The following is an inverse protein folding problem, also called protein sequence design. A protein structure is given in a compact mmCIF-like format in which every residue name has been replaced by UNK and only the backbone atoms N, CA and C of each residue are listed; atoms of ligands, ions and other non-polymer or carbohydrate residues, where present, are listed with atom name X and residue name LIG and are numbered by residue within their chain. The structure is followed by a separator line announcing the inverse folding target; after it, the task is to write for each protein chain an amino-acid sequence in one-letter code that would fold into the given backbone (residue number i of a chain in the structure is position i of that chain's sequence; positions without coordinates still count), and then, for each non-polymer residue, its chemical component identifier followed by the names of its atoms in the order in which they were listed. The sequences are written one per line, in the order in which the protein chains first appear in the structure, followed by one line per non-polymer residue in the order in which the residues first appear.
data_IF_721606250714
#
_entry.id   IF_721606250714
#
_cell.length_a   1.000
_cell.length_b   1.000
_cell.length_c   1.000
_cell.angle_alpha   90.00
_cell.angle_beta   90.00
_cell.angle_gamma   90.00
#
_symmetry.space_group_name_H-M   'P 1'
#
loop_
_entity.id
_entity.type
_entity.pdbx_description
1 polymer ?
#
# COMPACT_ATOMS: atom_id res chain seq x y z
N UNK A 1 -35.34 30.97 -3.99
CA UNK A 1 -34.43 30.27 -4.13
C UNK A 1 -33.13 30.14 -4.52
N UNK A 2 -32.06 30.40 -4.10
CA UNK A 2 -30.63 30.95 -4.58
C UNK A 2 -30.25 29.36 -5.41
N UNK A 3 -29.97 30.02 -6.44
CA UNK A 3 -29.35 29.54 -7.98
C UNK A 3 -27.93 29.52 -7.27
N UNK A 4 -27.21 28.30 -6.80
CA UNK A 4 -25.67 28.15 -7.03
C UNK A 4 -24.99 28.07 -7.67
N UNK A 5 -24.37 28.75 -8.29
CA UNK A 5 -23.86 28.89 -9.90
C UNK A 5 -22.94 27.89 -9.79
N UNK A 6 -23.31 26.97 -10.91
CA UNK A 6 -21.59 26.13 -10.63
C UNK A 6 -20.35 26.81 -11.01
N UNK A 7 -19.18 26.63 -10.37
CA UNK A 7 -18.13 27.29 -10.33
C UNK A 7 -17.18 27.63 -12.01
N UNK A 8 -16.99 28.04 -12.34
CA UNK A 8 -16.83 28.34 -13.73
C UNK A 8 -15.65 27.17 -14.06
N UNK A 9 -15.42 26.68 -15.47
CA UNK A 9 -14.71 25.57 -15.58
C UNK A 9 -12.89 25.47 -15.25
N UNK A 10 -12.77 27.02 -15.33
CA UNK A 10 -11.29 26.79 -15.05
C UNK A 10 -11.18 26.39 -13.36
N UNK A 11 -11.77 27.11 -12.72
CA UNK A 11 -11.60 27.01 -10.99
C UNK A 11 -11.77 25.36 -10.92
N UNK A 12 -12.36 24.48 -11.75
CA UNK A 12 -12.80 23.33 -11.44
C UNK A 12 -11.17 22.32 -12.30
N UNK A 13 -10.69 22.83 -12.98
CA UNK A 13 -9.46 22.63 -13.70
C UNK A 13 -8.36 22.47 -12.83
N UNK A 14 -8.04 23.79 -12.18
CA UNK A 14 -7.18 24.39 -10.86
C UNK A 14 -7.04 23.20 -9.95
N UNK A 15 -8.17 23.45 -9.51
CA UNK A 15 -8.39 22.57 -8.22
C UNK A 15 -7.95 21.12 -8.36
N UNK A 16 -8.11 20.41 -9.06
CA UNK A 16 -7.56 18.99 -9.82
C UNK A 16 -5.79 19.17 -10.03
N UNK A 17 -5.61 20.33 -10.91
CA UNK A 17 -3.94 19.99 -10.63
C UNK A 17 -3.33 20.59 -9.94
N UNK A 18 -4.20 21.31 -8.58
CA UNK A 18 -3.81 21.59 -7.51
C UNK A 18 -3.53 20.40 -6.47
N UNK A 19 -4.41 19.43 -6.55
CA UNK A 19 -4.29 18.03 -5.63
C UNK A 19 -3.37 17.22 -6.36
N UNK A 20 -3.33 17.15 -7.21
CA UNK A 20 -2.28 16.31 -7.98
C UNK A 20 -0.57 16.91 -7.51
N UNK A 21 -0.32 18.27 -7.46
CA UNK A 21 1.04 18.92 -6.78
C UNK A 21 0.89 18.39 -5.32
N UNK A 22 -0.14 18.75 -4.88
CA UNK A 22 -0.52 18.59 -3.30
C UNK A 22 0.23 17.35 -2.74
N UNK A 23 -0.57 16.58 -3.21
CA UNK A 23 -0.26 14.45 -3.19
C UNK A 23 1.37 14.38 -3.20
N UNK A 24 2.08 15.16 -4.36
CA UNK A 24 3.48 15.12 -4.65
C UNK A 24 4.17 15.92 -3.75
N UNK A 25 4.09 16.69 -3.57
CA UNK A 25 4.85 17.84 -2.95
C UNK A 25 4.81 17.25 -1.51
N UNK A 26 3.52 17.40 -0.46
CA UNK A 26 3.42 17.39 0.77
C UNK A 26 4.57 16.21 1.02
N UNK A 27 4.57 14.96 0.93
CA UNK A 27 5.30 14.15 1.85
C UNK A 27 6.70 14.73 1.80
N UNK A 28 7.27 15.05 0.55
CA UNK A 28 8.78 15.71 0.58
C UNK A 28 8.58 17.12 1.57
N UNK A 29 7.94 17.50 2.11
CA UNK A 29 8.11 19.09 3.16
C UNK A 29 8.48 18.37 4.59
N UNK A 30 7.63 17.28 5.07
CA UNK A 30 7.58 16.45 5.99
C UNK A 30 7.38 15.11 6.16
N UNK A 31 8.41 14.25 6.32
CA UNK A 31 7.85 13.04 5.81
C UNK A 31 7.51 12.15 6.82
N UNK A 32 7.50 12.34 8.11
CA UNK A 32 7.05 11.93 9.57
C UNK A 32 5.38 12.27 9.13
N UNK A 33 5.23 13.00 8.79
CA UNK A 33 3.84 13.83 8.83
C UNK A 33 2.72 13.52 7.91
N UNK A 34 3.73 13.45 6.31
CA UNK A 34 2.86 13.45 5.43
C UNK A 34 3.54 12.69 4.20
N UNK A 35 4.38 11.01 5.04
CA UNK A 35 4.92 10.40 4.05
C UNK A 35 3.88 9.20 3.91
N UNK A 36 3.15 9.23 4.47
CA UNK A 36 1.69 8.54 4.35
C UNK A 36 0.43 8.72 2.93
N UNK A 37 1.04 10.02 2.27
CA UNK A 37 0.58 10.46 1.39
C UNK A 37 1.18 10.16 -0.51
N UNK A 38 2.11 9.45 0.37
CA UNK A 38 3.01 8.38 -1.24
C UNK A 38 1.74 7.13 -1.60
N UNK A 39 1.41 6.67 -0.41
CA UNK A 39 0.40 5.81 -0.34
C UNK A 39 -0.64 5.86 -1.35
N UNK A 40 -1.44 7.17 -1.95
CA UNK A 40 -2.49 7.67 -2.35
C UNK A 40 -2.20 7.72 -4.05
N UNK A 41 -0.93 8.27 -4.45
CA UNK A 41 -0.20 8.40 -5.58
C UNK A 41 -0.98 7.21 -6.48
N UNK A 42 -0.61 6.26 -6.67
CA UNK A 42 -1.77 5.36 -7.49
C UNK A 42 -3.14 5.25 -7.05
N UNK A 43 -3.65 5.65 -6.34
CA UNK A 43 -5.01 6.19 -6.18
C UNK A 43 -5.59 7.18 -7.30
N UNK A 44 -4.70 8.21 -6.85
CA UNK A 44 -4.71 9.49 -7.42
C UNK A 44 -4.41 9.75 -9.02
N UNK A 45 -3.78 8.29 -9.67
CA UNK A 45 -3.79 8.40 -10.91
C UNK A 45 -4.83 7.40 -11.55
N UNK A 46 -5.30 6.05 -10.69
CA UNK A 46 -6.21 5.49 -11.11
C UNK A 46 -7.33 6.14 -11.20
N UNK A 47 -7.98 7.04 -10.13
CA UNK A 47 -9.03 7.48 -9.78
C UNK A 47 -9.21 8.76 -11.27
N UNK A 48 -7.86 9.30 -11.39
CA UNK A 48 -8.40 10.36 -12.70
C UNK A 48 -8.28 9.57 -13.77
N UNK A 49 -7.71 8.80 -14.23
CA UNK A 49 -7.46 8.42 -15.57
C UNK A 49 -8.88 7.45 -15.79
N UNK A 50 -9.61 7.07 -14.74
CA UNK A 50 -10.96 6.17 -14.89
C UNK A 50 -12.15 7.32 -14.84
N UNK A 51 -12.17 8.66 -14.20
CA UNK A 51 -13.34 9.41 -13.90
C UNK A 51 -13.26 10.53 -14.84
N UNK A 52 -12.22 10.84 -15.68
CA UNK A 52 -12.12 12.08 -16.60
C UNK A 52 -11.12 11.20 -17.85
N UNK A 53 -11.08 10.10 -17.90
CA UNK A 53 -10.42 9.51 -19.31
C UNK A 53 -9.13 10.03 -19.09
N UNK A 54 -8.74 8.97 -19.94
CA UNK A 54 -6.96 9.16 -20.45
C UNK A 54 -6.55 10.55 -20.84
N UNK A 55 -7.50 10.74 -22.06
CA UNK A 55 -6.91 12.60 -22.35
C UNK A 55 -7.24 13.53 -21.63
N UNK A 56 -7.94 13.48 -20.53
CA UNK A 56 -8.21 14.57 -19.79
C UNK A 56 -8.14 14.18 -17.93
N UNK A 57 -7.57 12.98 -17.67
CA UNK A 57 -7.62 12.56 -16.43
C UNK A 57 -5.65 13.12 -16.76
N UNK A 58 -5.28 12.16 -17.85
CA UNK A 58 -4.14 12.42 -18.49
C UNK A 58 -3.40 13.61 -17.85
N UNK A 59 -4.12 14.38 -18.74
CA UNK A 59 -3.36 15.93 -18.89
C UNK A 59 -3.40 16.32 -17.82
N UNK A 60 -4.45 16.09 -16.49
CA UNK A 60 -4.17 16.89 -15.18
C UNK A 60 -3.44 16.42 -14.56
N UNK A 61 -2.79 15.21 -14.27
CA UNK A 61 -2.07 14.40 -13.98
C UNK A 61 -0.19 14.60 -14.58
N UNK A 62 0.05 15.01 -16.18
CA UNK A 62 1.17 15.70 -16.55
C UNK A 62 1.43 16.65 -16.23
N UNK A 63 0.31 17.78 -16.34
CA UNK A 63 0.38 19.71 -15.78
C UNK A 63 1.05 19.63 -14.34
N UNK A 64 -0.32 18.53 -13.83
CA UNK A 64 -0.10 18.64 -12.03
C UNK A 64 1.70 18.51 -11.42
N UNK A 65 2.00 17.00 -12.02
CA UNK A 65 3.60 16.30 -12.08
C UNK A 65 4.74 17.03 -12.78
N UNK A 66 4.89 17.86 -13.94
CA UNK A 66 5.41 19.14 -14.13
C UNK A 66 5.73 19.83 -13.49
N UNK A 67 4.53 20.45 -13.03
CA UNK A 67 4.38 21.74 -11.87
C UNK A 67 5.56 21.44 -10.72
N UNK A 68 4.76 19.94 -9.89
CA UNK A 68 5.29 19.51 -8.67
C UNK A 68 6.51 19.68 -9.03
N UNK A 69 7.10 19.17 -10.05
CA UNK A 69 8.66 18.69 -10.15
C UNK A 69 9.62 20.06 -10.16
N UNK A 70 9.17 20.74 -11.27
CA UNK A 70 9.63 22.29 -11.32
C UNK A 70 9.56 23.02 -9.72
N UNK A 71 8.49 22.74 -9.23
CA UNK A 71 8.41 23.37 -7.78
C UNK A 71 9.67 22.98 -6.63
N UNK A 72 9.59 21.20 -6.80
CA UNK A 72 10.58 20.28 -5.75
C UNK A 72 11.95 21.25 -6.41
N UNK A 73 12.47 21.40 -7.57
CA UNK A 73 13.45 21.91 -8.13
C UNK A 73 13.98 22.90 -7.29
N UNK A 74 13.35 24.19 -7.03
CA UNK A 74 13.23 25.21 -6.73
C UNK A 74 13.38 25.29 -5.18
N UNK A 75 12.77 23.99 -4.39
CA UNK A 75 12.66 24.13 -3.01
C UNK A 75 13.94 22.68 -2.49
N UNK A 76 14.51 22.09 -3.49
CA UNK A 76 15.46 21.42 -3.40
C UNK A 76 14.60 20.15 -2.69
N UNK A 77 13.11 19.84 -3.20
CA UNK A 77 12.61 18.59 -3.16
C UNK A 77 12.42 17.53 -3.87
N UNK A 78 13.25 17.89 -5.20
CA UNK A 78 13.23 17.05 -6.32
C UNK A 78 13.23 15.75 -6.74
N UNK A 79 14.59 14.97 -5.49
CA UNK A 79 14.28 13.70 -5.32
C UNK A 79 12.93 13.15 -4.58
N UNK A 80 12.23 14.04 -3.48
CA UNK A 80 11.36 13.15 -3.24
C UNK A 80 10.22 13.58 -4.04
N UNK A 81 9.82 14.05 -4.91
CA UNK A 81 8.86 14.19 -6.03
C UNK A 81 9.05 12.97 -6.97
N UNK A 82 10.42 12.86 -7.06
CA UNK A 82 10.79 11.57 -8.46
C UNK A 82 10.56 10.47 -7.75
N UNK A 83 10.55 10.05 -6.31
CA UNK A 83 10.48 9.21 -5.27
C UNK A 83 8.76 9.05 -5.67
N UNK A 84 7.82 9.85 -5.47
CA UNK A 84 6.49 9.69 -5.74
C UNK A 84 6.44 9.66 -7.12
N UNK A 85 7.06 9.84 -7.81
CA UNK A 85 6.95 9.73 -9.56
C UNK A 85 6.63 8.37 -9.71
N UNK A 86 7.95 7.53 -9.04
CA UNK A 86 7.89 6.18 -9.32
C UNK A 86 6.69 4.89 -8.92
N UNK A 87 5.79 5.81 -7.95
CA UNK A 87 4.14 5.03 -7.46
C UNK A 87 3.22 5.54 -8.80
N UNK A 88 3.76 5.82 -9.33
CA UNK A 88 2.44 6.75 -10.70
C UNK A 88 2.03 5.24 -11.40
N UNK A 89 3.32 4.47 -11.95
CA UNK A 89 2.88 3.22 -12.89
C UNK A 89 2.12 2.04 -12.17
N UNK A 90 1.98 1.77 -11.25
CA UNK A 90 0.77 1.31 -10.24
C UNK A 90 -0.62 2.04 -10.66
N UNK A 91 -0.98 3.03 -10.88
CA UNK A 91 -2.01 3.52 -11.01
C UNK A 91 -2.62 3.21 -12.46
N UNK A 92 -1.11 3.80 -13.76
CA UNK A 92 -1.64 2.98 -14.84
C UNK A 92 -1.98 2.08 -14.94
N UNK A 93 -1.51 1.03 -14.19
CA UNK A 93 -1.81 -0.40 -14.42
C UNK A 93 -3.61 -0.52 -14.08
N UNK A 94 -3.69 -0.38 -12.75
CA UNK A 94 -5.26 -0.21 -12.43
C UNK A 94 -5.81 0.33 -12.92
N UNK A 95 -6.09 1.14 -14.11
CA UNK A 95 -6.93 1.96 -14.79
C UNK A 95 -6.79 1.34 -15.95
N UNK A 96 -5.94 0.34 -16.29
CA UNK A 96 -6.06 -0.35 -17.53
C UNK A 96 -6.25 -1.00 -17.76
N UNK A 97 -6.58 -1.93 -16.21
CA UNK A 97 -6.67 -3.62 -16.26
C UNK A 97 -8.32 -3.33 -15.85
N UNK A 98 -8.41 -2.23 -15.38
CA UNK A 98 -10.30 -2.11 -15.35
C UNK A 98 -10.98 -1.88 -16.88
N UNK A 99 -10.08 -1.68 -17.77
CA UNK A 99 -10.54 -1.25 -19.19
C UNK A 99 -10.63 -2.45 -19.78
N UNK A 100 -10.14 -3.72 -20.02
CA UNK A 100 -9.68 -4.93 -19.44
C UNK A 100 -10.31 -5.75 -19.04
N UNK A 101 -11.64 -5.54 -18.22
CA UNK A 101 -12.77 -6.27 -17.36
C UNK A 101 -11.56 -7.75 -16.49
N UNK A 102 -10.62 -6.96 -15.87
CA UNK A 102 -9.53 -7.75 -15.50
C UNK A 102 -10.20 -7.98 -14.18
N UNK A 103 -10.11 -9.33 -13.13
CA UNK A 103 -10.13 -9.22 -12.03
C UNK A 103 -9.54 -8.82 -10.94
N UNK A 104 -9.83 -8.18 -9.58
CA UNK A 104 -9.21 -7.50 -8.73
C UNK A 104 -8.08 -8.05 -8.66
N UNK A 105 -7.85 -8.83 -8.71
CA UNK A 105 -6.28 -9.97 -7.88
C UNK A 105 -5.51 -9.66 -8.95
N UNK A 106 -6.01 -9.92 -10.80
CA UNK A 106 -4.99 -9.67 -11.62
C UNK A 106 -4.43 -8.42 -11.78
N UNK A 107 -5.10 -7.32 -11.71
CA UNK A 107 -5.08 -6.25 -11.28
C UNK A 107 -4.06 -5.45 -10.17
N UNK A 108 -4.40 -5.85 -9.19
CA UNK A 108 -3.50 -6.13 -8.09
C UNK A 108 -1.84 -6.33 -8.25
N UNK A 109 -1.82 -7.81 -8.83
CA UNK A 109 -0.79 -8.04 -9.10
C UNK A 109 0.26 -7.36 -10.07
N UNK A 110 -0.27 -6.46 -11.20
CA UNK A 110 0.46 -6.20 -12.10
C UNK A 110 0.23 -4.67 -11.75
N UNK A 111 -0.22 -4.04 -11.03
CA UNK A 111 -0.31 -2.52 -10.12
C UNK A 111 1.13 -3.03 -9.39
N UNK A 112 1.40 -3.82 -8.96
CA UNK A 112 2.48 -4.11 -7.61
C UNK A 112 3.66 -4.68 -8.65
N UNK A 113 3.49 -5.00 -9.30
CA UNK A 113 4.65 -5.32 -10.51
C UNK A 113 5.22 -4.19 -11.77
N UNK A 114 4.29 -3.10 -11.65
CA UNK A 114 4.77 -1.96 -12.37
C UNK A 114 5.23 -1.31 -11.45
N UNK A 115 5.07 -1.09 -9.91
CA UNK A 115 5.67 0.01 -8.98
C UNK A 115 6.75 -0.90 -8.65
N UNK A 116 7.53 -1.77 -8.73
CA UNK A 116 8.52 -2.56 -8.54
C UNK A 116 9.28 -2.35 -9.37
N UNK A 117 8.75 -2.80 -10.70
CA UNK A 117 9.58 -2.46 -12.12
C UNK A 117 9.88 -0.94 -12.14
N UNK A 118 9.40 0.24 -12.04
CA UNK A 118 9.54 1.50 -11.93
C UNK A 118 10.50 2.01 -10.58
N UNK A 119 10.13 1.28 -9.86
CA UNK A 119 11.29 1.69 -8.07
C UNK A 119 12.71 1.04 -8.67
N UNK A 120 12.71 -0.22 -8.90
CA UNK A 120 13.49 -1.15 -9.63
C UNK A 120 14.23 0.16 -10.22
N UNK A 121 13.73 -0.01 -11.66
CA UNK A 121 14.53 1.25 -12.69
C UNK A 121 15.20 2.44 -12.03
N UNK A 122 14.52 3.47 -11.60
CA UNK A 122 14.83 4.48 -10.51
C UNK A 122 15.89 4.12 -9.89
N UNK A 123 16.39 3.54 -8.92
CA UNK A 123 16.79 2.89 -7.87
C UNK A 123 18.05 2.39 -8.76
N UNK A 124 17.89 1.85 -9.83
CA UNK A 124 19.06 1.27 -10.78
C UNK A 124 20.19 2.68 -11.20
N UNK A 125 19.28 3.33 -11.99
CA UNK A 125 19.90 4.45 -12.81
C UNK A 125 20.30 5.84 -11.93
N UNK A 126 20.17 5.57 -10.30
CA UNK A 126 20.58 6.33 -8.99
C UNK A 126 22.02 5.07 -8.55
N UNK A 127 21.82 4.30 -8.46
CA UNK A 127 22.93 3.46 -8.40
C UNK A 127 24.13 3.69 -9.59
N UNK A 128 23.84 3.59 -10.76
CA UNK A 128 24.67 4.25 -11.83
C UNK A 128 25.51 5.41 -11.63
N UNK A 129 24.97 6.46 -10.60
CA UNK A 129 25.79 7.53 -11.08
C UNK A 129 26.83 7.22 -9.68
N UNK A 130 26.31 6.40 -8.50
CA UNK A 130 27.24 6.02 -7.46
C UNK A 130 28.04 4.63 -7.25
N UNK A 131 28.26 4.17 -8.51
CA UNK A 131 28.78 2.80 -8.72
C UNK A 131 27.88 1.61 -7.50
N UNK A 132 27.17 1.86 -7.30
CA UNK A 132 26.52 0.84 -6.06
C UNK A 132 25.22 0.43 -6.46
N UNK A 133 25.03 -0.90 -5.87
CA UNK A 133 24.14 -1.52 -6.33
C UNK A 133 22.79 -1.21 -5.37
N UNK A 134 21.55 -1.38 -5.97
CA UNK A 134 20.54 -0.28 -5.46
C UNK A 134 19.89 -0.86 -4.10
N UNK A 135 20.22 -2.28 -3.74
CA UNK A 135 19.71 -2.29 -2.72
C UNK A 135 20.81 -2.16 -1.20
N UNK A 136 22.04 -2.17 -1.59
CA UNK A 136 23.00 -1.40 -1.20
C UNK A 136 22.55 0.18 -0.54
N UNK A 137 22.73 0.92 -1.26
CA UNK A 137 22.13 2.20 -0.90
C UNK A 137 20.54 2.45 0.09
N UNK A 138 19.86 1.40 -0.13
CA UNK A 138 18.29 1.78 0.68
C UNK A 138 19.09 1.15 2.18
N UNK A 139 19.81 -0.26 1.65
CA UNK A 139 20.39 -0.50 2.86
C UNK A 139 21.22 0.53 4.16
N UNK A 140 22.27 0.94 3.02
CA UNK A 140 23.20 2.47 3.92
C UNK A 140 21.62 3.04 4.27
N UNK A 141 20.65 3.84 3.74
CA UNK A 141 20.28 4.69 3.85
C UNK A 141 19.30 4.41 5.55
N UNK A 142 18.35 3.14 5.53
CA UNK A 142 17.89 3.18 6.14
C UNK A 142 19.12 2.82 7.90
N UNK A 143 19.98 2.37 7.74
CA UNK A 143 21.14 1.86 8.86
C UNK A 143 21.64 3.24 9.22
N UNK A 144 22.09 4.38 8.25
CA UNK A 144 22.59 5.58 8.93
C UNK A 144 20.98 6.55 9.71
N UNK A 145 19.86 6.10 8.80
CA UNK A 145 19.02 7.03 10.09
C UNK A 145 18.74 6.05 10.98
N UNK A 146 19.08 4.86 11.20
CA UNK A 146 18.58 4.10 12.69
C UNK A 146 20.41 4.67 13.37
N UNK A 147 21.41 5.06 12.75
CA UNK A 147 22.51 5.30 13.95
C UNK A 147 22.17 7.13 14.03
N UNK A 148 21.62 7.62 12.90
CA UNK A 148 20.91 8.99 13.39
C UNK A 148 20.05 9.31 14.70
N UNK A 149 18.90 8.68 14.50
CA UNK A 149 18.17 8.56 15.64
C UNK A 149 18.68 8.15 17.34
N UNK A 150 19.94 6.65 17.05
CA UNK A 150 19.93 6.50 18.38
C UNK A 150 21.29 7.32 19.03
N UNK A 151 22.27 8.15 17.98
CA UNK A 151 22.88 8.81 18.27
C UNK A 151 21.93 10.09 19.56
N UNK A 152 20.77 10.96 18.71
CA UNK A 152 20.36 11.34 19.50
C UNK A 152 19.61 11.11 20.75
N UNK A 153 19.29 10.01 20.95
CA UNK A 153 19.19 8.98 22.87
C UNK A 153 20.47 9.28 23.21
N UNK A 154 21.64 9.18 22.80
CA UNK A 154 23.11 9.42 23.53
C UNK A 154 23.15 10.24 23.92
N UNK A 155 22.75 11.79 23.15
CA UNK A 155 23.06 13.14 23.51
C UNK A 155 22.21 13.60 24.47
N UNK A 156 20.96 12.48 24.75
CA UNK A 156 20.04 12.92 25.75
C UNK A 156 20.49 12.73 27.14
N UNK A 157 21.25 13.62 27.89
CA UNK A 157 21.37 13.78 29.36
C UNK A 157 20.84 12.69 30.40
N UNK A 158 19.30 12.95 29.92
CA UNK A 158 18.58 12.45 30.90
C UNK A 158 18.24 11.30 31.00
N UNK A 159 18.65 10.33 30.09
CA UNK A 159 18.43 9.15 30.07
C UNK A 159 19.58 8.53 31.28
N UNK A 160 19.34 7.33 32.19
CA UNK A 160 20.53 6.62 32.94
C UNK A 160 21.52 5.53 32.24
N UNK A 161 22.68 5.47 32.57
CA UNK A 161 23.44 4.80 31.69
C UNK A 161 22.59 3.29 31.32
N UNK A 162 22.03 2.93 32.56
CA UNK A 162 21.86 1.16 32.26
C UNK A 162 20.61 1.24 31.23
N UNK A 163 19.72 2.35 31.38
CA UNK A 163 18.36 2.36 30.30
C UNK A 163 19.15 2.56 29.01
N UNK A 164 20.38 3.39 28.83
CA UNK A 164 20.98 3.42 27.77
C UNK A 164 21.64 2.37 26.69
N UNK A 165 22.19 1.41 27.94
CA UNK A 165 22.98 0.26 27.43
C UNK A 165 21.73 -0.31 26.85
N UNK A 166 20.88 -0.85 27.73
CA UNK A 166 19.66 -1.76 26.77
C UNK A 166 18.83 -0.92 25.73
N UNK A 167 18.73 0.31 25.34
CA UNK A 167 18.26 1.22 24.72
C UNK A 167 19.21 0.83 23.22
N UNK A 168 20.45 1.06 23.38
CA UNK A 168 21.70 0.65 22.26
C UNK A 168 21.58 -0.36 21.58
N UNK A 169 21.91 -1.65 22.98
CA UNK A 169 21.50 -3.48 22.66
C UNK A 169 19.98 -3.58 21.13
N UNK A 170 18.74 -2.77 21.70
CA UNK A 170 17.42 -3.26 21.17
C UNK A 170 17.54 -2.35 20.24
N UNK A 171 18.34 -1.21 20.03
CA UNK A 171 18.57 -0.25 18.20
C UNK A 171 18.96 -1.24 17.47
N UNK A 172 20.11 -1.97 17.91
CA UNK A 172 21.08 -2.46 17.51
C UNK A 172 20.31 -4.12 16.55
N UNK A 173 20.01 -4.88 17.31
CA UNK A 173 18.73 -5.83 17.36
C UNK A 173 17.35 -5.52 16.24
N UNK A 174 17.03 -4.32 16.37
CA UNK A 174 16.00 -3.58 15.92
C UNK A 174 16.69 -3.37 14.24
N UNK A 175 17.86 -2.80 14.17
CA UNK A 175 18.50 -2.63 12.96
C UNK A 175 19.11 -3.70 12.10
N UNK A 176 19.96 -4.60 12.51
CA UNK A 176 19.92 -6.21 11.60
C UNK A 176 18.54 -6.72 11.39
N UNK A 177 17.23 -6.66 11.97
CA UNK A 177 16.07 -7.30 11.86
C UNK A 177 15.51 -6.76 10.60
N UNK A 178 15.85 -5.34 10.71
CA UNK A 178 15.05 -4.03 9.45
C UNK A 178 15.44 -4.51 8.54
N UNK A 179 16.84 -4.53 8.35
CA UNK A 179 17.51 -5.04 7.17
C UNK A 179 17.78 -6.00 6.44
N UNK A 180 17.25 -7.25 7.51
CA UNK A 180 16.94 -8.71 7.20
C UNK A 180 15.75 -8.95 6.69
N UNK A 181 14.65 -7.76 7.26
CA UNK A 181 13.32 -7.68 6.23
C UNK A 181 12.64 -7.05 6.03
N UNK A 182 13.71 -6.00 5.15
CA UNK A 182 13.61 -4.61 4.43
C UNK A 182 12.93 -4.90 2.84
N UNK A 183 13.22 -6.37 2.54
CA UNK A 183 12.52 -6.77 1.08
C UNK A 183 10.88 -6.64 1.06
N UNK A 184 10.53 -7.60 2.64
CA UNK A 184 8.97 -7.87 3.19
C UNK A 184 8.31 -6.27 3.27
N UNK A 185 8.95 -5.66 3.87
CA UNK A 185 8.56 -4.43 4.25
C UNK A 185 8.10 -3.27 3.05
N UNK A 186 9.26 -3.73 2.41
CA UNK A 186 8.70 -2.76 0.98
C UNK A 186 7.80 -2.79 0.21
N UNK A 187 7.57 -4.57 -0.21
CA UNK A 187 6.56 -4.97 -0.86
C UNK A 187 5.43 -4.96 -0.06
N UNK A 188 5.48 -5.29 1.04
CA UNK A 188 4.39 -5.01 1.80
C UNK A 188 3.63 -3.91 1.89
N UNK A 189 4.87 -2.33 2.19
CA UNK A 189 3.99 -0.91 1.76
C UNK A 189 3.36 -0.95 0.47
N UNK A 190 4.20 -1.61 -0.25
CA UNK A 190 3.44 -1.21 -2.24
C UNK A 190 1.96 -2.68 -2.23
N UNK A 191 2.05 -3.07 -1.62
CA UNK A 191 1.30 -4.30 -1.76
C UNK A 191 -0.62 -3.38 -0.90
N UNK A 192 -0.10 -2.80 0.10
CA UNK A 192 -0.84 -2.19 1.16
C UNK A 192 -1.24 -0.35 0.10
N UNK A 193 -0.02 0.25 -0.50
CA UNK A 193 -0.55 1.53 -1.22
C UNK A 193 -1.68 0.95 -2.74
N UNK A 194 -1.20 -0.12 -3.58
CA UNK A 194 -1.71 -0.49 -4.36
C UNK A 194 -3.61 -1.08 -3.80
N UNK A 195 -3.16 -2.04 -3.07
CA UNK A 195 -4.72 -2.60 -2.50
C UNK A 195 -5.55 -0.83 -2.28
N UNK A 196 -5.30 -0.14 -1.29
CA UNK A 196 -5.54 0.76 -0.79
C UNK A 196 -6.04 1.87 -1.87
N UNK A 197 -5.01 1.87 -3.06
CA UNK A 197 -5.76 2.29 -4.61
C UNK A 197 -7.16 1.83 -5.07
N UNK A 198 -6.99 0.66 -4.86
CA UNK A 198 -7.99 -0.47 -5.64
C UNK A 198 -9.37 -0.32 -5.09
N UNK A 199 -9.41 -0.36 -3.48
CA UNK A 199 -10.74 -0.48 -2.31
C UNK A 199 -11.45 1.17 -2.56
N UNK A 200 -10.55 2.15 -1.98
CA UNK A 200 -10.64 3.68 -2.37
C UNK A 200 -11.22 3.80 -3.23
N UNK A 201 -10.56 3.77 -4.51
CA UNK A 201 -10.46 4.05 -5.66
C UNK A 201 -12.32 3.71 -6.17
N UNK A 202 -12.28 2.23 -6.34
CA UNK A 202 -13.51 1.51 -6.51
C UNK A 202 -14.64 2.04 -5.97
N UNK A 203 -14.73 2.54 -4.43
CA UNK A 203 -15.93 3.07 -3.62
C UNK A 203 -16.03 4.74 -4.42
N UNK A 204 -14.84 5.36 -4.69
CA UNK A 204 -14.72 6.80 -5.30
C UNK A 204 -15.25 6.28 -6.42
N UNK A 205 -15.24 5.72 -7.15
CA UNK A 205 -15.96 5.79 -8.83
C UNK A 205 -17.31 5.29 -8.69
N UNK A 206 -17.54 4.33 -8.18
CA UNK A 206 -18.96 3.74 -7.57
C UNK A 206 -19.79 5.69 -7.26
N UNK A 207 -19.56 6.14 -5.97
CA UNK A 207 -19.91 7.61 -5.61
C UNK A 207 -20.18 8.54 -6.76
N UNK A 208 -19.38 8.29 -7.72
CA UNK A 208 -18.83 9.75 -7.96
C UNK A 208 -19.52 9.26 -9.68
N UNK A 209 -19.10 8.33 -10.49
CA UNK A 209 -19.58 7.76 -12.16
C UNK A 209 -20.70 6.85 -12.01
N UNK A 210 -21.38 6.26 -11.02
CA UNK A 210 -22.45 5.44 -10.70
C UNK A 210 -22.13 4.08 -11.08
N UNK A 211 -21.11 3.59 -11.13
CA UNK A 211 -20.46 2.51 -12.06
C UNK A 211 -19.06 2.26 -11.01
N UNK A 212 -18.76 1.35 -10.26
CA UNK A 212 -17.64 0.52 -9.76
C UNK A 212 -16.99 -0.52 -10.62
N UNK A 213 -15.52 -0.36 -11.23
CA UNK A 213 -14.74 -1.53 -12.03
C UNK A 213 -14.68 -2.54 -11.97
N UNK A 214 -14.86 -3.29 -10.35
CA UNK A 214 -14.94 -4.27 -9.67
C UNK A 214 -16.24 -4.62 -8.34
N UNK A 215 -16.50 -5.47 -8.46
CA UNK A 215 -17.67 -6.00 -6.97
C UNK A 215 -16.86 -5.44 -6.15
N UNK A 216 -17.68 -5.18 -5.09
CA UNK A 216 -17.88 -4.75 -3.76
C UNK A 216 -16.66 -5.37 -2.95
N UNK A 217 -15.55 -4.82 -1.97
CA UNK A 217 -14.14 -5.20 -1.66
C UNK A 217 -14.88 -6.41 -0.59
N UNK A 218 -15.66 -6.73 -0.08
CA UNK A 218 -16.14 -8.25 0.84
C UNK A 218 -16.80 -8.99 -0.18
N UNK A 219 -16.49 -8.87 -1.51
CA UNK A 219 -16.62 -10.21 -2.58
C UNK A 219 -15.00 -10.47 -3.17
N UNK A 220 -14.05 -9.87 -2.91
CA UNK A 220 -12.81 -10.07 -3.82
C UNK A 220 -12.19 -11.01 -2.94
N UNK A 221 -11.97 -12.55 -3.92
CA UNK A 221 -11.24 -13.67 -3.48
C UNK A 221 -9.86 -13.56 -4.00
N UNK A 222 -9.05 -14.28 -3.52
CA UNK A 222 -7.29 -14.85 -3.92
C UNK A 222 -8.09 -16.47 -4.76
N UNK A 223 -7.33 -16.32 -5.81
CA UNK A 223 -7.30 -18.27 -6.55
C UNK A 223 -6.74 -18.85 -5.35
N UNK A 224 -7.66 -20.07 -5.76
CA UNK A 224 -7.38 -21.10 -4.43
C UNK A 224 -5.79 -21.94 -4.64
N UNK A 225 -4.94 -21.69 -5.73
CA UNK A 225 -4.25 -22.23 -6.23
C UNK A 225 -2.75 -21.30 -5.60
N UNK A 226 -3.04 -20.05 -4.52
CA UNK A 226 -2.40 -19.23 -4.32
C UNK A 226 -1.96 -19.82 -2.80
N UNK A 227 -2.51 -20.49 -1.92
CA UNK A 227 -2.10 -21.47 -0.97
C UNK A 227 -1.06 -22.13 -1.14
N UNK A 228 -0.57 -22.59 -2.11
CA UNK A 228 0.48 -22.92 -2.67
C UNK A 228 2.00 -22.51 -2.74
N UNK A 229 1.84 -20.80 -3.05
CA UNK A 229 2.80 -19.85 -2.14
C UNK A 229 3.47 -20.13 -1.21
N UNK A 230 2.47 -20.21 0.10
CA UNK A 230 2.27 -20.63 1.55
C UNK A 230 2.79 -21.73 1.54
N UNK A 231 2.82 -22.70 1.03
CA UNK A 231 3.74 -24.15 1.23
C UNK A 231 5.45 -23.74 0.76
N UNK A 232 5.40 -23.25 -0.02
CA UNK A 232 6.73 -22.67 -0.34
C UNK A 232 7.38 -21.96 0.28
N UNK A 233 6.92 -20.94 0.78
CA UNK A 233 7.70 -20.14 1.52
C UNK A 233 7.91 -20.68 2.47
N UNK A 234 6.80 -21.17 3.33
CA UNK A 234 6.82 -22.30 4.98
C UNK A 234 8.34 -23.24 4.48
N UNK A 235 8.43 -24.03 3.63
CA UNK A 235 9.18 -25.06 3.15
C UNK A 235 10.69 -24.26 3.30
N UNK A 236 10.54 -23.08 2.64
CA UNK A 236 11.65 -22.37 2.16
C UNK A 236 12.83 -22.14 3.88
N UNK A 237 11.80 -21.91 4.80
CA UNK A 237 11.78 -20.72 6.35
C UNK A 237 12.08 -22.17 7.10
N UNK A 238 11.87 -23.06 6.63
CA UNK A 238 12.41 -24.51 7.32
C UNK A 238 13.95 -24.61 6.88
N UNK A 239 14.18 -24.66 5.69
CA UNK A 239 15.58 -24.77 5.62
C UNK A 239 16.88 -24.43 6.50
N UNK A 240 17.65 -25.08 6.86
CA UNK A 240 18.87 -24.57 7.56
C UNK A 240 19.73 -23.64 7.42
N UNK A 241 19.91 -23.16 6.06
CA UNK A 241 20.98 -22.57 5.76
C UNK A 241 20.12 -21.02 5.59
N UNK A 242 20.93 -20.41 6.81
CA UNK A 242 20.50 -18.79 6.87
C UNK A 242 19.81 -17.89 5.76
N UNK A 243 20.48 -17.88 4.86
CA UNK A 243 19.94 -17.19 3.14
C UNK A 243 18.82 -17.84 2.98
N UNK A 244 18.23 -18.89 2.82
CA UNK A 244 17.29 -19.60 1.98
C UNK A 244 16.34 -19.20 3.07
N UNK A 245 16.34 -19.35 4.26
CA UNK A 245 15.59 -19.02 5.60
C UNK A 245 14.89 -17.62 5.68
N UNK A 246 15.94 -16.67 5.11
CA UNK A 246 15.53 -15.48 5.25
C UNK A 246 14.70 -15.16 4.09
N UNK A 247 15.04 -15.59 3.04
CA UNK A 247 14.23 -15.67 1.87
C UNK A 247 12.84 -16.42 2.03
N UNK A 248 12.67 -17.19 2.74
CA UNK A 248 11.35 -17.80 3.34
C UNK A 248 10.81 -17.27 4.14
N UNK A 249 10.95 -16.51 5.53
CA UNK A 249 10.64 -15.58 6.00
C UNK A 249 10.01 -14.00 5.40
N UNK A 250 10.63 -13.68 4.61
CA UNK A 250 10.49 -12.63 3.43
C UNK A 250 9.20 -13.06 2.83
N UNK A 251 9.06 -14.10 2.05
CA UNK A 251 7.90 -14.76 1.44
C UNK A 251 6.35 -14.57 2.35
N UNK A 252 7.02 -15.41 3.41
CA UNK A 252 5.61 -15.91 4.68
C UNK A 252 5.63 -14.20 4.79
N UNK A 253 6.19 -12.98 5.01
CA UNK A 253 5.49 -11.95 5.66
C UNK A 253 4.66 -11.22 4.65
N UNK A 254 5.39 -11.36 3.13
CA UNK A 254 4.28 -10.42 2.23
C UNK A 254 3.03 -11.66 1.81
N UNK A 255 3.27 -13.07 1.78
CA UNK A 255 1.93 -13.65 1.80
C UNK A 255 0.82 -13.42 2.83
N UNK A 256 1.38 -13.30 4.47
CA UNK A 256 0.45 -13.06 4.97
C UNK A 256 0.10 -11.40 5.00
N UNK A 257 0.55 -10.54 4.14
CA UNK A 257 -0.42 -9.26 4.50
C UNK A 257 -1.44 -9.61 3.08
N UNK A 258 -0.90 -10.33 2.47
CA UNK A 258 -1.76 -10.62 1.07
C UNK A 258 -3.19 -11.25 1.48
N UNK A 259 -3.51 -12.28 2.74
CA UNK A 259 -4.26 -13.08 3.22
C UNK A 259 -4.67 -12.46 4.31
N UNK A 260 -3.89 -11.20 5.06
CA UNK A 260 -4.58 -10.08 5.82
C UNK A 260 -5.94 -9.08 4.89
N UNK A 261 -5.45 -9.00 3.65
CA UNK A 261 -6.46 -8.46 2.78
C UNK A 261 -7.72 -9.36 2.66
N UNK A 262 -7.45 -9.96 2.46
CA UNK A 262 -8.59 -11.25 2.05
C UNK A 262 -9.58 -11.72 3.01
N UNK A 263 -8.43 -11.12 4.53
CA UNK A 263 -9.30 -11.87 5.90
C UNK A 263 -10.24 -10.41 6.30
N UNK A 264 -9.75 -9.72 5.88
CA UNK A 264 -10.39 -8.24 6.31
C UNK A 264 -11.84 -7.91 5.25
N UNK A 265 -11.65 -8.61 3.95
CA UNK A 265 -12.80 -8.62 3.29
C UNK A 265 -13.91 -9.68 3.91
N UNK A 266 -13.62 -10.90 4.32
CA UNK A 266 -14.18 -11.55 5.05
C UNK A 266 -14.68 -10.64 6.13
N UNK A 267 -13.86 -10.46 7.07
CA UNK A 267 -14.79 -9.42 8.18
C UNK A 267 -15.90 -8.62 7.55
N UNK A 268 -15.43 -7.70 6.80
CA UNK A 268 -16.16 -6.79 6.02
C UNK A 268 -17.20 -7.71 5.58
N UNK A 269 -17.44 -8.53 4.94
CA UNK A 269 -18.80 -9.55 4.32
C UNK A 269 -19.92 -9.92 5.66
N UNK A 270 -19.06 -10.18 7.02
CA UNK A 270 -20.23 -10.63 7.96
C UNK A 270 -20.58 -9.35 9.11
N UNK A 271 -19.84 -8.71 9.02
CA UNK A 271 -20.33 -6.93 10.10
C UNK A 271 -21.29 -6.85 8.87
N UNK A 272 -20.86 -6.14 7.28
CA UNK A 272 -22.40 -6.17 6.68
C UNK A 272 -23.46 -7.07 7.02
N UNK A 273 -23.30 -8.14 7.21
CA UNK A 273 -24.49 -9.14 6.60
C UNK A 273 -25.33 -9.05 8.33
N UNK A 274 -24.19 -8.91 9.42
CA UNK A 274 -24.94 -8.59 11.31
C UNK A 274 -25.75 -7.38 11.21
N UNK A 275 -25.19 -6.81 9.80
CA UNK A 275 -25.94 -4.86 9.95
C UNK A 275 -25.04 -4.43 11.68
N UNK A 276 -24.24 -4.47 11.77
CA UNK A 276 -22.99 -3.82 12.90
C UNK A 276 -22.85 -2.63 12.84
N UNK A 277 -23.32 -1.71 13.88
CA UNK A 277 -23.14 -0.55 13.57
C UNK A 277 -21.93 0.19 13.64
N UNK A 278 -21.51 1.68 12.29
CA UNK A 278 -20.17 1.95 12.14
C UNK A 278 -19.51 2.22 13.38
N UNK A 279 -20.08 2.96 14.82
CA UNK A 279 -19.33 3.10 15.45
C UNK A 279 -18.07 1.45 15.99
N UNK A 280 -18.93 0.46 16.39
CA UNK A 280 -18.45 -0.97 16.46
C UNK A 280 -17.69 -1.14 14.76
N UNK A 281 -17.97 -1.15 14.00
CA UNK A 281 -17.05 -1.02 13.06
C UNK A 281 -15.80 -0.69 12.80
N UNK A 282 -15.74 0.73 13.12
CA UNK A 282 -14.71 1.46 13.03
C UNK A 282 -13.27 1.24 14.20
N UNK A 283 -14.03 0.70 15.76
CA UNK A 283 -13.48 0.27 16.87
C UNK A 283 -12.27 -1.25 16.22
N UNK A 284 -13.48 -2.20 15.82
CA UNK A 284 -12.82 -3.50 15.40
C UNK A 284 -12.13 -2.71 14.18
N UNK A 285 -11.94 -2.07 13.15
CA UNK A 285 -10.76 -1.62 12.54
C UNK A 285 -9.32 -1.57 12.83
N UNK A 286 -9.58 -0.31 13.81
CA UNK A 286 -8.53 -0.13 14.97
C UNK A 286 -7.51 -0.62 15.31
N UNK A 287 -8.98 -1.92 16.18
CA UNK A 287 -7.76 -3.21 17.06
C UNK A 287 -7.09 -3.98 15.90
N UNK A 288 -7.96 -4.34 14.51
CA UNK A 288 -7.27 -5.12 13.79
C UNK A 288 -5.92 -4.43 12.83
N UNK A 289 -5.97 -3.17 12.93
CA UNK A 289 -4.89 -2.68 12.21
C UNK A 289 -4.00 -1.98 12.93
N UNK A 290 -4.33 -2.05 14.40
CA UNK A 290 -3.15 -1.31 15.16
C UNK A 290 -2.32 -2.27 16.49
N UNK A 291 -3.19 -3.53 16.24
CA UNK A 291 -2.54 -4.81 16.99
C UNK A 291 -1.90 -5.72 16.34
N UNK A 292 -1.03 -5.95 16.35
CA UNK A 292 -0.32 -7.35 15.64
C UNK A 292 -1.25 -8.44 15.82
N UNK A 293 -1.86 -8.67 16.84
CA UNK A 293 -2.68 -9.81 16.99
C UNK A 293 -3.62 -10.51 15.72
N UNK A 294 -4.32 -8.53 16.22
CA UNK A 294 -5.23 -8.65 15.09
C UNK A 294 -4.67 -9.11 13.42
N UNK A 295 -3.80 -8.14 13.39
CA UNK A 295 -3.29 -8.84 11.48
C UNK A 295 -3.02 -10.08 11.45
N UNK A 296 -2.44 -10.39 12.84
CA UNK A 296 -1.93 -12.08 12.17
C UNK A 296 -3.52 -12.94 12.30
N UNK A 297 -4.40 -12.72 13.00
CA UNK A 297 -5.45 -13.53 13.30
C UNK A 297 -6.65 -13.41 11.47
N UNK A 298 -6.08 -11.99 11.33
CA UNK A 298 -6.89 -11.61 9.81
C UNK A 298 -5.95 -12.13 8.71
N UNK A 299 -4.60 -12.56 8.78
CA UNK A 299 -4.20 -13.99 7.36
C UNK A 299 -4.34 -14.64 7.66
N UNK A 300 -4.22 -15.58 8.98
CA UNK A 300 -4.90 -16.96 9.56
C UNK A 300 -6.34 -17.10 8.45
N UNK A 301 -7.50 -16.03 8.81
CA UNK A 301 -8.81 -15.91 8.64
C UNK A 301 -8.94 -16.24 7.27
N UNK A 302 -8.20 -15.45 6.39
CA UNK A 302 -8.11 -14.79 5.10
C UNK A 302 -7.33 -16.77 4.68
N UNK A 303 -6.43 -17.29 4.80
CA UNK A 303 -5.87 -18.28 4.11
C UNK A 303 -6.65 -19.28 4.94
N UNK A 304 -7.86 -19.35 6.15
CA UNK A 304 -8.71 -20.36 6.10
C UNK A 304 -10.11 -20.47 5.15
N UNK A 305 -9.80 -19.29 4.62
CA UNK A 305 -11.25 -19.60 3.70
C UNK A 305 -11.29 -20.05 2.52
N UNK A 306 -9.50 -20.40 2.07
CA UNK A 306 -9.32 -21.49 0.68
C UNK A 306 -9.91 -22.40 1.48
N UNK A 307 -10.36 -23.26 1.93
CA UNK A 307 -10.70 -24.61 2.35
C UNK A 307 -11.99 -24.43 2.97
N UNK A 308 -12.36 -23.07 3.83
CA UNK A 308 -13.86 -23.35 4.75
C UNK A 308 -14.71 -22.48 3.99
N UNK A 309 -14.75 -21.82 2.91
CA UNK A 309 -15.74 -20.74 1.83
C UNK A 309 -16.21 -20.46 2.78
N UNK A 310 -16.26 -19.96 3.21
CA UNK A 310 -16.69 -19.18 5.05
C UNK A 310 -18.04 -18.30 4.43
N UNK A 311 -17.63 -17.90 3.13
CA UNK A 311 -18.78 -16.51 2.17
C UNK A 311 -19.73 -17.52 0.95
N UNK A 312 -19.64 -18.57 0.77
CA UNK A 312 -20.51 -19.81 0.14
C UNK A 312 -21.25 -20.48 1.02
N UNK A 313 -20.76 -21.12 2.14
CA UNK A 313 -21.58 -21.94 3.08
C UNK A 313 -22.14 -21.51 3.29
N UNK A 314 -22.67 -20.30 3.75
CA UNK A 314 -23.96 -19.46 4.52
C UNK A 314 -24.98 -19.00 3.09
N UNK A 315 -24.64 -18.82 2.15
CA UNK A 315 -25.40 -18.76 0.98
C UNK A 315 -26.83 -19.81 0.95
N UNK A 316 -26.22 -20.86 0.67
CA UNK A 316 -26.68 -22.34 1.09
C UNK A 316 -27.50 -22.48 1.93
N UNK A 317 -27.18 -22.29 3.09
CA UNK A 317 -27.88 -22.31 4.16
C UNK A 317 -29.19 -21.56 4.46
N UNK A 318 -29.29 -20.22 3.65
CA UNK A 318 -29.97 -19.42 3.52
C UNK A 318 -31.35 -19.80 2.78
N UNK A 319 -31.30 -20.71 1.78
CA UNK A 319 -32.60 -21.56 0.68
C UNK A 319 -33.17 -21.89 1.58
N UNK A 320 -34.88 -21.25 1.11
CA UNK A 320 -35.60 -21.90 2.01
C UNK A 320 -35.83 -24.02 1.79
N UNK A 321 -35.94 -24.80 2.06
CA UNK A 321 -35.97 -26.00 1.89
C UNK A 321 -37.65 -25.88 1.17
N UNK A 322 -37.12 -26.24 -0.12
CA UNK A 322 -38.48 -26.10 -0.77
C UNK A 322 -39.69 -27.35 -0.51
N UNK A 323 -40.98 -26.80 -0.16
CA UNK A 323 -41.84 -28.15 0.16
C UNK A 323 -42.06 -29.31 -1.01
#
# INVERSE_FOLDING_TARGET
VNQVTAPPEGIKIFKHIFLVIGVLLLPGLQIGIFGWLYGLVPLLVFYYLRKFDWQVGGKYILVGTAIAFLAGMTIQMASQVLLAMTLMPAGFMLARSTIKAEPPYLAGLKGILALGCSWFLVSGLMALGEGTHPYFLLERSVSQGMDEALKLYRENEKIPSDSLYLLVQTFTQIKERLIQFLPAVLTSSALFSVWLAMVIGNRLLQKNTGSSPWPDYQFWQLPDKFVWSVIVAAILALIPEPRIRTIGFNLLLIISVIYCFQGLAIVLFFLNKWKVPVLIRSLLYVIFFFQSLGTLFLSILGLADVWLNLRHSHAESAKPEEP
#
